data_IF_368558081659
#
_entry.id   IF_368558081659
#
_cell.length_a   1.000
_cell.length_b   1.000
_cell.length_c   1.000
_cell.angle_alpha   90.00
_cell.angle_beta   90.00
_cell.angle_gamma   90.00
#
_symmetry.space_group_name_H-M   'P 1'
#
loop_
_entity.id
_entity.type
_entity.pdbx_description
1 polymer ?
#
# COMPACT_ATOMS: atom_id res chain seq x y z
N UNK A 1 8.08 20.82 28.61
CA UNK A 1 7.38 20.04 29.51
C UNK A 1 7.25 18.78 28.45
N UNK A 2 8.28 18.65 27.80
CA UNK A 2 7.58 16.47 26.75
C UNK A 2 9.17 16.17 27.25
N UNK A 3 9.92 16.79 27.99
CA UNK A 3 11.12 15.55 27.70
C UNK A 3 11.42 14.43 29.00
N UNK A 4 10.35 14.62 30.27
CA UNK A 4 10.53 13.89 30.86
C UNK A 4 9.94 12.40 30.70
N UNK A 5 9.32 12.06 29.65
CA UNK A 5 8.11 10.86 29.65
C UNK A 5 8.76 9.58 28.16
N UNK A 6 10.53 10.46 28.08
CA UNK A 6 11.65 9.59 26.86
C UNK A 6 10.51 9.37 25.19
N UNK A 7 9.66 10.19 25.32
CA UNK A 7 8.82 10.17 24.07
C UNK A 7 9.37 11.68 23.42
N UNK A 8 10.82 10.51 22.46
CA UNK A 8 11.57 11.81 21.78
C UNK A 8 10.79 11.22 20.45
N UNK A 9 9.40 12.88 20.11
CA UNK A 9 9.08 12.86 19.07
C UNK A 9 9.43 13.32 17.65
N UNK A 10 9.53 12.75 16.64
CA UNK A 10 10.00 14.32 15.90
C UNK A 10 8.76 14.83 14.78
N UNK A 11 9.48 16.28 15.29
CA UNK A 11 8.71 17.15 14.81
C UNK A 11 8.16 17.20 13.57
N UNK A 12 7.04 17.81 12.61
CA UNK A 12 6.59 17.49 11.71
C UNK A 12 7.24 18.07 10.82
N UNK A 13 8.76 19.14 10.67
CA UNK A 13 9.62 19.66 10.02
C UNK A 13 11.01 18.46 10.24
N UNK A 14 10.98 17.86 10.64
CA UNK A 14 11.74 16.61 10.58
C UNK A 14 11.50 16.09 10.02
N UNK A 15 9.69 15.16 10.26
CA UNK A 15 9.44 14.30 9.35
C UNK A 15 9.42 14.45 7.85
N UNK A 16 9.31 16.06 7.93
CA UNK A 16 9.23 16.67 6.21
C UNK A 16 10.43 16.65 5.38
N UNK A 17 11.49 16.84 6.55
CA UNK A 17 12.99 16.84 5.72
C UNK A 17 13.28 15.28 5.70
N UNK A 18 12.82 14.29 6.44
CA UNK A 18 13.28 12.82 5.76
C UNK A 18 12.15 11.97 4.97
N UNK A 19 11.24 12.76 4.89
CA UNK A 19 10.65 11.79 3.64
C UNK A 19 10.82 12.68 2.48
N UNK A 20 10.99 14.06 2.24
CA UNK A 20 12.09 14.49 0.87
C UNK A 20 13.62 13.89 0.44
N UNK A 21 14.14 13.30 2.30
CA UNK A 21 15.40 12.49 1.58
C UNK A 21 14.98 11.45 1.22
N UNK A 22 13.91 10.80 1.60
CA UNK A 22 13.47 9.35 1.20
C UNK A 22 12.76 9.78 -0.63
N UNK A 23 12.32 10.70 -0.78
CA UNK A 23 11.98 10.85 -2.09
C UNK A 23 13.04 11.08 -3.08
N UNK A 24 14.24 11.75 -2.27
CA UNK A 24 15.40 11.48 -3.18
C UNK A 24 15.93 10.58 -4.10
N UNK A 25 16.53 10.07 -2.62
CA UNK A 25 16.85 8.18 -2.76
C UNK A 25 16.21 7.57 -3.58
N UNK A 26 14.93 7.32 -3.33
CA UNK A 26 13.64 6.64 -4.26
C UNK A 26 13.95 6.92 -5.51
N UNK A 27 13.39 8.06 -5.77
CA UNK A 27 13.95 8.32 -7.16
C UNK A 27 14.96 8.00 -7.91
N UNK A 28 16.16 8.38 -7.42
CA UNK A 28 17.36 7.75 -8.08
C UNK A 28 17.68 6.03 -8.10
N UNK A 29 17.08 5.30 -7.82
CA UNK A 29 16.90 3.73 -7.61
C UNK A 29 17.32 3.43 -8.89
N UNK A 30 18.37 2.38 -9.31
CA UNK A 30 18.57 1.65 -10.62
C UNK A 30 17.35 0.96 -10.77
N UNK A 31 16.89 0.75 -12.20
CA UNK A 31 15.72 0.69 -12.37
C UNK A 31 15.48 -0.65 -12.26
N UNK A 32 16.72 -1.24 -12.37
CA UNK A 32 16.11 -3.52 -11.72
C UNK A 32 16.04 -2.94 -10.26
N UNK A 33 16.23 -2.25 -9.18
CA UNK A 33 16.45 -2.69 -7.70
C UNK A 33 15.04 -1.75 -8.05
N UNK A 34 14.49 -0.66 -8.65
CA UNK A 34 13.10 -0.17 -8.33
C UNK A 34 12.37 -0.91 -8.79
N UNK A 35 12.36 -2.04 -9.94
CA UNK A 35 11.19 -2.78 -10.56
C UNK A 35 11.31 -4.12 -9.76
N UNK A 36 12.21 -4.50 -9.25
CA UNK A 36 11.89 -5.67 -8.27
C UNK A 36 11.38 -5.57 -6.98
N UNK A 37 11.76 -4.29 -6.29
CA UNK A 37 10.90 -3.71 -5.11
C UNK A 37 9.97 -3.80 -5.13
N UNK A 38 9.42 -3.12 -6.42
CA UNK A 38 7.84 -2.57 -7.25
C UNK A 38 6.79 -3.93 -7.37
N UNK A 39 7.55 -5.11 -7.57
CA UNK A 39 7.35 -6.72 -7.76
C UNK A 39 6.78 -6.96 -6.27
N UNK A 40 7.42 -6.49 -5.58
CA UNK A 40 7.33 -7.02 -4.29
C UNK A 40 6.64 -6.37 -3.83
N UNK A 41 6.66 -4.99 -3.75
CA UNK A 41 5.07 -4.83 -2.94
C UNK A 41 3.96 -5.16 -3.75
N UNK A 42 3.90 -5.19 -5.00
CA UNK A 42 2.59 -5.33 -5.59
C UNK A 42 1.96 -6.92 -4.90
N UNK A 43 3.31 -7.90 -4.95
CA UNK A 43 2.79 -9.39 -4.25
C UNK A 43 2.19 -9.30 -2.56
N UNK A 44 2.84 -8.11 -2.07
CA UNK A 44 2.80 -7.82 -0.12
C UNK A 44 0.73 -7.01 -0.68
N UNK A 45 0.98 -6.43 -1.02
CA UNK A 45 -0.79 -5.89 -0.92
C UNK A 45 -1.44 -6.87 -1.71
N UNK A 46 -1.29 -7.49 -2.30
CA UNK A 46 -1.62 -9.32 -3.07
C UNK A 46 -2.41 -10.21 -1.27
N UNK A 47 -1.27 -10.11 -0.43
CA UNK A 47 -1.66 -11.04 0.65
C UNK A 47 -2.39 -10.36 1.63
N UNK A 48 -2.35 -8.60 1.64
CA UNK A 48 -2.87 -8.14 2.38
C UNK A 48 -4.62 -8.16 1.74
N UNK A 49 -4.79 -8.34 -0.09
CA UNK A 49 -6.25 -8.47 -0.29
C UNK A 49 -6.79 -10.03 0.16
N UNK A 50 -5.62 -11.06 0.02
CA UNK A 50 -6.16 -12.26 0.20
C UNK A 50 -6.62 -12.10 1.93
N UNK A 51 -6.19 -11.81 2.64
CA UNK A 51 -6.34 -11.87 3.71
C UNK A 51 -7.87 -11.39 4.19
N UNK A 52 -7.84 -9.88 4.11
CA UNK A 52 -9.19 -9.49 3.51
C UNK A 52 -10.33 -10.50 3.45
N UNK A 53 -10.04 -11.19 2.15
CA UNK A 53 -10.76 -12.27 1.77
C UNK A 53 -11.38 -13.05 2.11
N UNK A 54 -10.77 -13.30 2.85
CA UNK A 54 -10.60 -14.52 3.92
C UNK A 54 -11.92 -14.21 5.40
N UNK A 55 -11.47 -13.12 6.19
CA UNK A 55 -12.35 -12.52 6.86
C UNK A 55 -13.47 -12.41 5.78
N UNK A 56 -13.99 -11.47 5.09
CA UNK A 56 -14.74 -11.20 4.06
C UNK A 56 -15.77 -12.01 3.21
N UNK A 57 -15.08 -13.39 3.51
CA UNK A 57 -15.93 -14.02 3.20
C UNK A 57 -17.01 -14.78 4.03
N UNK A 58 -16.59 -14.54 5.61
CA UNK A 58 -17.40 -15.37 6.63
C UNK A 58 -19.09 -14.52 6.56
N UNK A 59 -20.02 -15.34 6.16
CA UNK A 59 -21.26 -15.60 6.39
C UNK A 59 -21.71 -14.77 7.83
N UNK A 60 -21.76 -15.36 8.54
CA UNK A 60 -21.56 -15.38 9.99
C UNK A 60 -21.41 -13.90 10.25
N UNK A 61 -20.25 -12.87 9.85
CA UNK A 61 -19.89 -11.67 10.36
C UNK A 61 -20.75 -10.36 9.85
N UNK A 62 -21.85 -9.70 10.55
CA UNK A 62 -22.38 -8.76 10.44
C UNK A 62 -21.82 -7.86 9.63
N UNK A 63 -22.22 -6.62 8.87
CA UNK A 63 -21.64 -6.07 7.87
C UNK A 63 -20.45 -4.95 8.79
N UNK A 64 -20.72 -4.30 9.76
CA UNK A 64 -19.49 -3.68 10.56
C UNK A 64 -18.41 -4.46 10.87
N UNK A 65 -18.62 -5.47 11.65
CA UNK A 65 -17.65 -5.98 11.97
C UNK A 65 -16.63 -6.52 10.84
N UNK A 66 -17.63 -7.23 9.74
CA UNK A 66 -16.70 -7.41 8.16
C UNK A 66 -16.09 -6.40 7.84
N UNK A 67 -16.33 -5.03 7.83
CA UNK A 67 -15.25 -4.06 7.48
C UNK A 67 -14.20 -3.77 8.11
N UNK A 68 -14.78 -3.92 9.43
CA UNK A 68 -13.28 -3.37 10.42
C UNK A 68 -12.38 -4.67 10.72
N UNK A 69 -12.55 -5.78 10.62
CA UNK A 69 -11.96 -6.69 10.86
C UNK A 69 -11.30 -7.24 9.16
N UNK A 70 -12.12 -6.81 8.28
CA UNK A 70 -11.28 -7.03 6.93
C UNK A 70 -10.14 -5.77 6.93
N UNK A 71 -10.48 -4.62 7.02
CA UNK A 71 -9.92 -3.36 7.29
C UNK A 71 -8.72 -3.40 7.78
N UNK A 72 -8.24 -4.40 9.07
CA UNK A 72 -7.20 -5.04 9.91
C UNK A 72 -6.33 -5.97 9.38
N UNK A 73 -7.61 -7.09 8.78
CA UNK A 73 -6.19 -8.00 8.51
C UNK A 73 -5.66 -7.17 6.95
N UNK A 74 -6.14 -6.36 6.51
CA UNK A 74 -5.55 -5.99 4.95
C UNK A 74 -4.34 -5.08 5.48
N UNK A 75 -4.90 -4.85 6.19
CA UNK A 75 -3.48 -3.52 6.85
C UNK A 75 -1.56 -4.38 7.44
N UNK A 76 -1.50 -5.99 6.83
CA UNK A 76 -0.47 -6.65 6.65
C UNK A 76 0.08 -6.17 5.46
N UNK A 77 -0.56 -5.85 4.21
CA UNK A 77 0.26 -5.66 2.87
C UNK A 77 1.18 -4.07 3.12
N UNK A 78 0.09 -3.19 3.70
CA UNK A 78 1.07 -1.90 3.77
C UNK A 78 1.91 -1.93 5.20
N UNK A 79 1.86 -3.21 6.00
CA UNK A 79 3.15 -2.90 6.91
C UNK A 79 4.18 -4.06 5.99
N UNK A 80 4.46 -5.36 5.73
CA UNK A 80 5.60 -5.45 4.83
C UNK A 80 5.68 -4.73 3.76
N UNK A 81 5.47 -3.99 2.98
CA UNK A 81 5.23 -2.60 2.68
C UNK A 81 6.58 -2.09 2.90
N UNK A 82 5.92 -1.79 4.20
CA UNK A 82 7.23 -0.21 5.02
C UNK A 82 8.03 -0.69 5.79
N UNK A 83 8.15 -2.24 6.59
CA UNK A 83 9.00 -2.90 6.77
C UNK A 83 9.60 -3.34 5.93
N UNK A 84 9.52 -3.81 4.80
CA UNK A 84 10.37 -4.27 4.14
C UNK A 84 11.29 -3.61 2.94
N UNK A 85 10.48 -2.34 3.21
CA UNK A 85 11.14 -1.37 2.57
C UNK A 85 10.65 -1.31 1.00
N UNK A 86 9.57 -2.30 0.26
CA UNK A 86 8.84 -2.01 -0.88
C UNK A 86 8.72 -0.97 -2.00
N UNK A 87 8.59 -0.89 -2.64
CA UNK A 87 8.42 0.21 -3.50
C UNK A 87 7.19 0.42 -4.02
N UNK A 88 6.08 0.60 -3.01
CA UNK A 88 4.70 1.28 -3.63
C UNK A 88 4.52 2.20 -4.32
N UNK A 89 3.74 2.24 -5.52
CA UNK A 89 3.19 3.13 -6.35
C UNK A 89 2.59 4.09 -5.46
N UNK A 90 1.46 3.96 -4.50
CA UNK A 90 0.65 5.32 -3.80
C UNK A 90 1.45 5.71 -2.93
N UNK A 91 2.36 4.88 -2.26
CA UNK A 91 3.73 5.13 -1.40
C UNK A 91 4.27 6.41 -1.85
N UNK A 92 5.01 5.70 -2.76
CA UNK A 92 5.31 6.99 -4.27
C UNK A 92 5.12 8.06 -4.45
N UNK A 93 3.57 8.34 -4.27
CA UNK A 93 3.71 9.76 -4.88
C UNK A 93 3.56 10.72 -3.87
N UNK A 94 4.16 10.03 -2.54
CA UNK A 94 4.72 11.18 -1.49
C UNK A 94 5.86 12.06 -2.21
N UNK A 95 6.79 11.10 -2.77
CA UNK A 95 7.82 11.92 -3.88
C UNK A 95 7.14 13.21 -4.97
N UNK A 96 6.54 14.00 -4.67
CA UNK A 96 5.53 15.02 -5.26
C UNK A 96 6.73 15.95 -4.19
N UNK A 97 6.38 15.72 -2.80
CA UNK A 97 7.07 17.01 -1.91
C UNK A 97 8.60 17.35 -2.09
N UNK A 98 9.75 16.43 -2.76
CA UNK A 98 10.75 16.54 -3.34
C UNK A 98 11.00 17.11 -4.18
N UNK A 99 9.75 16.83 -5.51
CA UNK A 99 9.79 17.44 -6.77
C UNK A 99 9.21 19.22 -6.61
N UNK A 100 7.94 19.45 -5.73
CA UNK A 100 7.73 20.65 -5.24
C UNK A 100 8.67 21.75 -4.76
N UNK A 101 9.67 20.87 -4.01
CA UNK A 101 10.79 21.85 -3.62
C UNK A 101 11.90 21.59 -4.06
N UNK A 102 11.89 21.21 -5.44
CA UNK A 102 13.06 21.08 -6.76
C UNK A 102 14.17 20.62 -6.50
N UNK A 103 14.09 19.43 -5.72
CA UNK A 103 14.98 18.54 -5.16
C UNK A 103 15.24 17.36 -6.56
N UNK A 104 14.32 17.25 -6.86
CA UNK A 104 14.22 15.80 -7.98
C UNK A 104 13.85 16.49 -9.19
N UNK A 105 13.86 16.90 -10.40
CA UNK A 105 13.23 16.80 -11.60
C UNK A 105 11.93 16.43 -12.30
N UNK A 106 11.26 16.18 -12.65
CA UNK A 106 9.50 15.90 -12.73
C UNK A 106 10.04 14.52 -13.87
N UNK A 107 11.56 14.82 -14.46
CA UNK A 107 11.29 13.20 -15.33
C UNK A 107 11.53 12.07 -14.68
N UNK A 108 12.86 12.16 -13.04
CA UNK A 108 12.83 11.61 -12.34
C UNK A 108 11.38 11.17 -11.62
N UNK A 109 10.85 11.85 -11.22
CA UNK A 109 9.30 11.68 -10.70
C UNK A 109 8.48 10.50 -11.89
N UNK A 110 8.36 11.05 -13.03
CA UNK A 110 7.89 10.41 -13.89
C UNK A 110 8.08 8.82 -14.12
N UNK A 111 9.31 8.63 -14.04
CA UNK A 111 10.19 7.64 -14.31
C UNK A 111 9.95 6.50 -13.14
N UNK A 112 9.49 7.09 -11.95
CA UNK A 112 9.37 6.18 -10.79
C UNK A 112 8.01 5.69 -10.68
N UNK A 113 6.98 6.41 -11.07
CA UNK A 113 5.72 6.47 -11.13
C UNK A 113 5.34 5.03 -11.76
N UNK A 114 5.86 5.82 -13.62
CA UNK A 114 5.53 4.37 -14.51
C UNK A 114 6.44 3.23 -14.30
N UNK A 115 7.41 3.17 -13.73
CA UNK A 115 8.44 1.54 -13.57
C UNK A 115 7.62 1.29 -11.93
N UNK A 116 7.32 1.46 -11.28
CA UNK A 116 6.37 1.17 -9.74
C UNK A 116 5.05 0.51 -10.11
N UNK A 117 4.51 1.56 -11.05
CA UNK A 117 3.23 1.27 -11.21
C UNK A 117 3.02 0.12 -12.45
N UNK A 118 3.70 -0.35 -12.99
CA UNK A 118 4.15 -1.45 -14.18
C UNK A 118 4.88 -2.66 -12.68
N UNK A 119 5.81 -2.48 -12.19
CA UNK A 119 6.28 -3.50 -10.99
C UNK A 119 5.25 -4.19 -9.96
N UNK A 120 4.42 -3.22 -9.58
CA UNK A 120 3.54 -3.35 -8.66
C UNK A 120 2.35 -4.43 -9.39
N UNK A 121 2.26 -4.28 -10.42
CA UNK A 121 1.15 -5.00 -11.33
C UNK A 121 1.46 -5.74 -11.48
N UNK A 122 2.94 -6.03 -12.03
CA UNK A 122 3.32 -7.62 -12.33
C UNK A 122 3.50 -8.76 -11.28
N UNK A 123 4.16 -8.16 -9.52
CA UNK A 123 3.94 -8.90 -8.71
C UNK A 123 2.85 -9.09 -8.04
N UNK A 124 1.29 -8.23 -8.23
CA UNK A 124 -0.19 -8.53 -8.04
C UNK A 124 -0.69 -9.78 -9.16
N UNK A 125 -0.17 -9.41 -10.11
CA UNK A 125 -0.57 -10.82 -11.49
C UNK A 125 0.14 -12.22 -11.05
N UNK A 126 1.35 -11.86 -10.39
CA UNK A 126 2.09 -13.18 -10.32
C UNK A 126 1.25 -14.08 -9.01
N UNK A 127 0.91 -12.80 -8.13
CA UNK A 127 -0.18 -13.26 -6.86
C UNK A 127 -1.60 -13.91 -7.22
N UNK A 128 -1.80 -13.48 -8.05
CA UNK A 128 -2.89 -13.81 -8.75
C UNK A 128 -3.19 -15.57 -9.42
N UNK A 129 -2.40 -15.69 -10.48
CA UNK A 129 -1.30 -16.82 -10.46
C UNK A 129 -1.32 -17.88 -9.77
N UNK A 130 -0.56 -17.23 -8.79
CA UNK A 130 -0.40 -18.15 -7.34
C UNK A 130 -1.36 -18.56 -6.92
N UNK A 131 -2.53 -17.93 -6.66
CA UNK A 131 -3.78 -18.13 -5.79
C UNK A 131 -4.54 -19.17 -6.64
N UNK A 132 -4.89 -19.27 -8.01
CA UNK A 132 -5.24 -19.64 -8.66
C UNK A 132 -4.66 -21.31 -8.90
N UNK A 133 -3.65 -20.89 -9.03
CA UNK A 133 -2.95 -22.89 -8.57
C UNK A 133 -2.86 -23.11 -7.31
N UNK A 134 -3.29 -22.91 -6.51
CA UNK A 134 -2.74 -23.16 -5.28
C UNK A 134 -4.83 -23.26 -4.94
N UNK A 135 -5.72 -23.40 -5.64
CA UNK A 135 -6.93 -23.31 -5.66
C UNK A 135 -7.18 -22.57 -4.29
N UNK A 136 -6.70 -21.67 -3.98
CA UNK A 136 -7.49 -20.64 -2.41
C UNK A 136 -8.73 -20.60 -2.45
N UNK A 137 -9.27 -20.27 -3.89
CA UNK A 137 -10.76 -20.10 -3.87
C UNK A 137 -11.93 -21.12 -3.17
N UNK A 138 -10.91 -22.61 -3.16
CA UNK A 138 -12.15 -23.51 -2.86
C UNK A 138 -12.47 -23.39 -1.10
N UNK A 139 -11.66 -23.01 -0.80
CA UNK A 139 -11.77 -22.26 0.77
C UNK A 139 -12.78 -21.92 1.33
N UNK A 140 -13.85 -22.36 2.36
CA UNK A 140 -14.79 -22.33 2.82
C UNK A 140 -15.93 -22.40 2.46
N UNK A 141 -15.82 -23.70 1.36
CA UNK A 141 -16.97 -24.56 0.64
C UNK A 141 -17.26 -23.43 -0.59
N UNK A 142 -15.98 -22.76 -1.22
CA UNK A 142 -16.10 -21.93 -2.18
C UNK A 142 -16.43 -20.67 -2.15
N UNK A 143 -17.19 -20.01 -0.91
CA UNK A 143 -17.28 -18.50 -0.37
C UNK A 143 -16.43 -17.68 -0.44
N UNK A 144 -14.80 -17.78 -0.81
CA UNK A 144 -14.15 -17.21 -1.39
C UNK A 144 -13.87 -17.01 -2.55
N UNK A 145 -13.90 -17.97 -3.41
CA UNK A 145 -13.84 -17.31 -5.01
C UNK A 145 -14.97 -16.67 -5.17
N UNK A 146 -16.40 -16.46 -4.53
CA UNK A 146 -17.53 -15.98 -4.67
C UNK A 146 -17.21 -14.50 -3.82
N UNK A 147 -16.74 -14.08 -2.93
CA UNK A 147 -16.14 -13.12 -2.57
C UNK A 147 -15.28 -12.58 -3.44
N UNK A 148 -14.63 -13.01 -3.80
CA UNK A 148 -13.67 -12.44 -5.29
C UNK A 148 -14.25 -11.56 -6.18
N UNK A 149 -15.22 -12.72 -7.10
CA UNK A 149 -16.19 -12.39 -7.74
C UNK A 149 -16.83 -10.82 -7.70
N UNK A 150 -17.97 -11.05 -6.88
CA UNK A 150 -18.84 -10.03 -6.10
C UNK A 150 -17.47 -8.88 -5.50
N UNK A 151 -16.63 -8.91 -5.16
CA UNK A 151 -15.98 -7.22 -4.50
C UNK A 151 -15.49 -7.19 -6.37
N UNK A 152 -14.97 -7.72 -7.41
CA UNK A 152 -14.52 -7.57 -8.61
C UNK A 152 -15.73 -6.97 -10.09
N UNK A 153 -16.91 -7.54 -9.01
CA UNK A 153 -18.21 -6.63 -9.94
C UNK A 153 -18.46 -5.91 -9.80
N UNK A 154 -18.41 -6.06 -7.85
CA UNK A 154 -19.02 -4.35 -7.21
C UNK A 154 -17.87 -2.81 -7.93
N UNK A 155 -16.24 -3.66 -7.86
CA UNK A 155 -15.81 -2.35 -8.28
C UNK A 155 -15.85 -1.55 -9.51
N UNK A 156 -16.22 -2.97 -10.81
CA UNK A 156 -15.91 -2.70 -11.89
C UNK A 156 -17.17 -2.17 -12.16
N UNK A 157 -18.27 -2.41 -11.72
CA UNK A 157 -19.52 -1.46 -11.94
C UNK A 157 -19.72 -0.11 -11.54
N UNK A 158 -18.89 0.45 -10.28
CA UNK A 158 -18.88 1.71 -9.79
C UNK A 158 -18.63 2.48 -11.05
N UNK A 159 -19.53 3.77 -11.27
CA UNK A 159 -19.11 5.23 -11.87
C UNK A 159 -17.71 5.86 -12.04
N UNK A 160 -17.20 5.97 -13.04
CA UNK A 160 -15.74 6.37 -12.97
C UNK A 160 -15.88 7.84 -11.55
N UNK A 161 -16.28 9.07 -11.72
CA UNK A 161 -16.56 10.12 -11.12
C UNK A 161 -16.57 9.25 -9.23
N UNK A 162 -16.75 8.57 -8.65
CA UNK A 162 -17.35 7.78 -7.87
C UNK A 162 -15.75 6.90 -7.36
N UNK A 163 -15.90 6.36 -8.14
CA UNK A 163 -13.77 5.77 -8.15
C UNK A 163 -13.10 6.37 -8.20
N UNK A 164 -12.73 7.88 -8.25
CA UNK A 164 -11.94 9.29 -8.11
C UNK A 164 -11.64 9.05 -7.54
N UNK A 165 -13.13 10.16 -6.72
CA UNK A 165 -13.29 10.08 -5.16
C UNK A 165 -12.83 9.29 -4.74
N UNK A 166 -12.77 7.82 -4.39
CA UNK A 166 -12.73 7.26 -3.67
C UNK A 166 -11.16 6.71 -3.40
N UNK A 167 -10.52 6.83 -5.06
CA UNK A 167 -8.72 6.51 -4.87
C UNK A 167 -8.45 8.01 -4.40
N UNK A 168 -8.89 9.70 -4.39
CA UNK A 168 -8.15 10.24 -3.77
C UNK A 168 -8.42 9.86 -2.26
N UNK A 169 -9.38 9.70 -1.39
CA UNK A 169 -9.29 9.31 0.01
C UNK A 169 -8.81 7.87 0.76
N UNK A 170 -8.48 7.32 -0.50
CA UNK A 170 -7.50 5.85 -0.05
C UNK A 170 -6.30 6.29 -0.17
N UNK A 171 -5.42 7.33 -1.09
CA UNK A 171 -4.71 7.19 -1.33
C UNK A 171 -4.14 8.19 -0.16
N UNK A 172 -4.51 9.65 0.18
CA UNK A 172 -4.33 10.52 1.43
C UNK A 172 -3.89 9.44 2.64
N UNK A 173 -5.14 8.29 2.81
CA UNK A 173 -5.03 7.44 4.13
C UNK A 173 -3.62 7.03 4.05
N UNK A 174 -3.08 6.42 2.84
CA UNK A 174 -2.12 6.17 2.44
C UNK A 174 -0.56 6.51 2.31
N UNK A 175 -1.03 7.56 2.04
CA UNK A 175 0.23 8.71 2.17
C UNK A 175 0.50 9.06 3.65
N UNK A 176 -0.51 9.29 4.36
CA UNK A 176 -1.02 9.43 5.93
C UNK A 176 0.24 8.52 6.37
N UNK A 177 -0.05 6.60 6.57
CA UNK A 177 0.68 5.71 6.82
C UNK A 177 1.95 5.26 6.60
N UNK A 178 2.56 6.36 5.27
CA UNK A 178 3.70 6.40 5.19
C UNK A 178 4.50 7.50 5.84
N UNK A 179 3.83 8.26 5.86
CA UNK A 179 4.30 10.12 7.12
C UNK A 179 4.24 8.82 8.47
N UNK A 180 3.58 8.45 8.71
CA UNK A 180 3.86 8.23 10.41
C UNK A 180 4.36 7.04 10.13
N UNK A 181 4.70 5.94 9.16
CA UNK A 181 5.31 5.37 9.59
C UNK A 181 7.38 5.67 9.56
N UNK A 182 7.42 6.60 9.11
CA UNK A 182 8.64 7.82 8.91
C UNK A 182 8.93 8.64 10.26
N UNK A 183 7.86 8.45 11.12
CA UNK A 183 7.72 9.10 12.38
C UNK A 183 7.96 8.47 13.15
N UNK A 184 7.85 6.66 13.04
CA UNK A 184 8.36 6.21 14.05
C UNK A 184 10.00 5.81 13.45
N UNK A 185 10.37 5.01 14.94
CA UNK A 185 12.00 4.96 15.42
C UNK A 185 12.18 3.08 15.13
N UNK A 186 11.07 2.86 15.48
CA UNK A 186 10.98 0.97 15.59
C UNK A 186 10.49 0.64 14.78
N UNK A 187 10.34 -1.36 14.40
CA UNK A 187 9.34 -1.61 13.42
C UNK A 187 8.54 -1.98 14.54
N UNK A 188 8.33 -1.67 15.99
CA UNK A 188 6.98 -1.34 16.31
C UNK A 188 6.25 -0.31 16.14
N UNK A 189 6.66 0.91 15.85
CA UNK A 189 6.35 1.95 15.32
C UNK A 189 5.73 2.56 14.20
N UNK A 190 5.88 1.20 13.50
CA UNK A 190 5.55 1.11 11.70
C UNK A 190 4.40 0.14 11.88
#
# INVERSE_FOLDING_TARGET
MASNLGIDLYSPKEIAEKVENIGIVKANLPVRTMFMLGVLAGAFIGFGALYFTLVASDASLGFALTRVLGGLAFSLGLILVAVAGAELFTGNNFLVMAWAEGRIPFSLLARNWAIVYVANAVGALGMVALVFLSHHGDMNSGAVAETYVKVAAAKTATPFLVVLVKGILCNALVCLAVWLATAGRSVTDK
#
